data_IF_128940512916
#
_entry.id   IF_128940512916
#
_cell.length_a   1.000
_cell.length_b   1.000
_cell.length_c   1.000
_cell.angle_alpha   90.00
_cell.angle_beta   90.00
_cell.angle_gamma   90.00
#
_symmetry.space_group_name_H-M   'P 1'
#
loop_
_entity.id
_entity.type
_entity.pdbx_description
1 polymer ?
#
# COMPACT_ATOMS: atom_id res chain seq x y z
N UNK A 1 9.60 -0.18 29.10
CA UNK A 1 9.55 1.39 27.88
C UNK A 1 8.44 1.03 27.19
N UNK A 2 7.20 1.51 27.07
CA UNK A 2 6.02 1.05 26.23
C UNK A 2 6.23 1.80 24.57
N UNK A 3 6.19 0.77 23.75
CA UNK A 3 6.54 0.60 22.65
C UNK A 3 5.52 1.58 21.76
N UNK A 4 6.07 3.10 21.27
CA UNK A 4 5.13 3.82 20.73
C UNK A 4 4.67 3.09 19.24
N UNK A 5 3.57 3.25 19.06
CA UNK A 5 3.03 2.81 17.48
C UNK A 5 2.11 4.01 17.19
N UNK A 6 2.33 4.05 15.70
CA UNK A 6 1.65 4.59 15.11
C UNK A 6 0.42 4.14 13.69
N UNK A 7 -0.67 4.98 13.76
CA UNK A 7 -1.54 4.42 12.93
C UNK A 7 -2.36 5.19 12.15
N UNK A 8 -1.59 5.09 11.04
CA UNK A 8 -2.38 5.98 9.70
C UNK A 8 -3.37 5.58 8.55
N UNK A 9 -4.38 6.58 8.59
CA UNK A 9 -5.57 6.21 7.56
C UNK A 9 -5.29 6.88 6.43
N UNK A 10 -5.58 6.38 5.10
CA UNK A 10 -6.01 7.59 3.90
C UNK A 10 -7.00 6.66 3.62
N UNK A 11 -7.92 7.71 3.00
CA UNK A 11 -9.48 7.79 2.71
C UNK A 11 -9.16 8.40 0.89
N UNK A 12 -9.88 7.87 0.04
CA UNK A 12 -9.30 8.79 -1.48
C UNK A 12 -11.12 7.90 -2.42
N UNK A 13 -11.28 8.62 -3.19
CA UNK A 13 -12.10 7.93 -3.90
C UNK A 13 -11.42 7.40 -5.26
N UNK A 14 -11.62 6.49 -6.28
CA UNK A 14 -11.18 5.62 -7.21
C UNK A 14 -11.93 5.19 -8.17
N UNK A 15 -11.60 4.97 -9.37
CA UNK A 15 -12.53 4.07 -10.03
C UNK A 15 -12.47 2.58 -9.97
N UNK A 16 -13.61 1.72 -10.56
CA UNK A 16 -12.96 0.52 -10.05
C UNK A 16 -11.88 -0.36 -10.44
N UNK A 17 -11.36 0.06 -11.36
CA UNK A 17 -10.08 -0.91 -11.98
C UNK A 17 -8.94 -0.23 -11.28
N UNK A 18 -8.63 1.11 -10.45
CA UNK A 18 -7.82 1.13 -9.35
C UNK A 18 -8.38 0.90 -7.49
N UNK A 19 -9.59 1.28 -7.44
CA UNK A 19 -10.12 0.33 -6.12
C UNK A 19 -9.76 -1.05 -5.82
N UNK A 20 -9.90 -2.19 -6.99
CA UNK A 20 -9.60 -3.38 -7.09
C UNK A 20 -7.92 -3.54 -7.19
N UNK A 21 -7.23 -2.63 -7.67
CA UNK A 21 -5.70 -2.67 -7.95
C UNK A 21 -5.00 -2.90 -6.53
N UNK A 22 -5.39 -1.64 -5.93
CA UNK A 22 -5.38 -1.14 -4.13
C UNK A 22 -5.63 -2.77 -3.36
N UNK A 23 -6.68 -3.27 -3.47
CA UNK A 23 -6.81 -4.36 -2.77
C UNK A 23 -5.84 -5.54 -3.26
N UNK A 24 -5.56 -5.94 -4.17
CA UNK A 24 -4.83 -7.11 -4.92
C UNK A 24 -2.92 -6.52 -4.49
N UNK A 25 -2.65 -5.17 -4.37
CA UNK A 25 -1.20 -4.36 -3.87
C UNK A 25 -1.17 -4.45 -2.52
N UNK A 26 -2.20 -4.49 -1.48
CA UNK A 26 -2.30 -4.72 -0.12
C UNK A 26 -2.06 -6.42 -0.12
N UNK A 27 -2.98 -6.89 -0.70
CA UNK A 27 -2.72 -8.26 -0.77
C UNK A 27 -1.54 -8.84 -0.63
N UNK A 28 -0.58 -8.49 -2.20
CA UNK A 28 0.49 -9.30 -2.34
C UNK A 28 1.52 -8.59 -1.37
N UNK A 29 1.61 -7.50 -1.34
CA UNK A 29 2.55 -7.23 -0.02
C UNK A 29 2.60 -7.38 1.37
N UNK A 30 1.21 -7.87 1.82
CA UNK A 30 1.33 -8.71 2.97
C UNK A 30 1.59 -10.10 2.85
N UNK A 31 1.47 -10.22 1.40
CA UNK A 31 2.15 -12.31 1.16
C UNK A 31 3.76 -11.78 1.49
N UNK A 32 4.56 -10.68 1.24
CA UNK A 32 6.18 -10.49 1.38
C UNK A 32 6.47 -10.51 3.09
N UNK A 33 7.80 -11.33 3.15
CA UNK A 33 9.01 -10.56 4.22
C UNK A 33 9.49 -9.64 4.10
N UNK A 34 10.10 -8.91 5.44
CA UNK A 34 10.83 -7.95 5.47
C UNK A 34 11.86 -7.63 4.06
N UNK A 35 12.49 -9.03 4.29
CA UNK A 35 13.66 -8.84 2.96
C UNK A 35 13.14 -8.77 1.94
N UNK A 36 12.12 -9.50 1.55
CA UNK A 36 11.43 -9.55 -0.21
C UNK A 36 10.88 -8.12 -0.60
N UNK A 37 9.90 -7.42 0.82
CA UNK A 37 9.51 -6.11 0.37
C UNK A 37 10.81 -5.27 0.12
N UNK A 38 12.08 -5.26 0.70
CA UNK A 38 13.24 -4.39 0.40
C UNK A 38 13.56 -4.53 -0.68
N UNK A 39 14.06 -5.87 -0.90
CA UNK A 39 14.22 -6.47 -2.67
C UNK A 39 13.37 -5.92 -3.79
N UNK A 40 12.18 -5.64 -3.91
CA UNK A 40 11.17 -4.80 -4.67
C UNK A 40 11.67 -3.49 -5.01
N UNK A 41 11.14 -3.22 -3.72
CA UNK A 41 11.72 -1.71 -3.32
C UNK A 41 12.83 -1.62 -4.03
N UNK A 42 13.89 -2.25 -3.82
CA UNK A 42 15.27 -1.94 -4.37
C UNK A 42 15.05 -2.08 -6.25
N UNK A 43 14.16 -2.90 -6.51
CA UNK A 43 14.19 -3.25 -8.04
C UNK A 43 13.24 -2.20 -8.24
N UNK A 44 12.30 -1.71 -7.99
CA UNK A 44 11.31 -0.82 -8.67
C UNK A 44 12.25 0.68 -8.99
N UNK A 45 13.50 0.65 -7.74
CA UNK A 45 14.16 2.04 -7.75
C UNK A 45 15.08 2.20 -9.00
N UNK A 46 15.90 0.85 -9.17
CA UNK A 46 16.82 0.71 -10.15
C UNK A 46 16.08 0.74 -11.58
N UNK A 47 15.11 -0.43 -11.68
CA UNK A 47 14.69 -0.20 -13.38
C UNK A 47 13.98 0.56 -13.92
N UNK A 48 14.08 1.88 -12.57
CA UNK A 48 12.99 2.87 -13.56
C UNK A 48 12.35 3.57 -14.01
N UNK A 49 11.18 2.27 -13.29
CA UNK A 49 9.84 2.02 -13.43
C UNK A 49 8.86 2.83 -12.48
N UNK A 50 9.78 4.29 -11.96
CA UNK A 50 8.69 4.90 -11.71
C UNK A 50 7.18 5.58 -12.65
N UNK A 51 6.15 5.05 -11.52
CA UNK A 51 4.85 5.28 -12.40
C UNK A 51 4.05 4.92 -13.67
N UNK A 52 4.80 4.28 -14.34
CA UNK A 52 4.50 4.13 -15.68
C UNK A 52 3.03 3.27 -16.08
N UNK A 53 2.52 3.00 -14.94
CA UNK A 53 1.30 2.18 -14.91
C UNK A 53 -0.12 2.96 -13.95
N UNK A 54 0.63 4.64 -13.58
CA UNK A 54 -0.22 5.41 -12.71
C UNK A 54 -0.72 5.02 -11.71
N UNK A 55 -0.35 4.10 -11.16
CA UNK A 55 -0.39 3.27 -9.49
C UNK A 55 0.62 3.69 -8.60
N UNK A 56 -0.09 3.44 -7.13
CA UNK A 56 0.51 2.96 -5.76
C UNK A 56 1.81 2.07 -6.17
N UNK A 57 3.31 2.59 -7.32
CA UNK A 57 4.32 1.94 -7.03
C UNK A 57 5.73 1.97 -5.54
N UNK A 58 6.08 2.87 -6.00
CA UNK A 58 7.42 3.14 -5.02
C UNK A 58 6.79 3.66 -3.88
N UNK A 59 5.78 4.75 -3.16
CA UNK A 59 5.72 5.53 -2.55
C UNK A 59 4.46 4.54 -1.38
N UNK A 60 4.00 3.15 -1.86
CA UNK A 60 3.09 1.55 -1.32
C UNK A 60 3.84 1.37 -0.92
N UNK A 61 5.04 0.60 -1.69
CA UNK A 61 6.37 -0.31 -0.80
C UNK A 61 6.95 -0.13 -0.20
N UNK A 62 7.45 1.46 0.20
CA UNK A 62 8.28 2.19 1.05
C UNK A 62 7.00 2.26 2.35
N UNK A 63 5.83 2.69 2.45
CA UNK A 63 4.52 2.23 3.03
C UNK A 63 4.93 0.90 3.64
N UNK A 64 5.18 -0.20 2.86
CA UNK A 64 4.98 -1.88 3.29
C UNK A 64 6.30 -2.48 3.96
N UNK A 65 7.67 -1.54 3.16
CA UNK A 65 8.74 -1.99 3.60
C UNK A 65 9.07 -1.58 5.43
N UNK A 66 8.17 -0.46 5.42
CA UNK A 66 7.86 0.50 7.04
C UNK A 66 6.66 -0.52 7.93
N UNK A 67 5.71 -0.70 6.92
CA UNK A 67 4.64 -1.77 8.13
C UNK A 67 4.95 -2.85 8.54
N UNK A 68 6.02 -4.06 8.00
CA UNK A 68 6.44 -5.51 7.42
C UNK A 68 5.05 -5.67 6.75
N UNK A 69 4.23 -5.60 6.32
CA UNK A 69 3.30 -5.94 5.71
C UNK A 69 1.74 -6.26 6.37
N UNK A 70 1.74 -5.18 7.58
CA UNK A 70 0.75 -4.73 8.42
C UNK A 70 -0.01 -3.89 7.63
N UNK A 71 -0.62 -4.07 6.73
CA UNK A 71 -1.53 -2.96 5.83
C UNK A 71 -2.89 -3.69 5.68
N UNK A 72 -4.01 -2.51 5.75
CA UNK A 72 -5.30 -3.02 5.65
C UNK A 72 -5.90 -2.09 4.48
N UNK A 73 -6.93 -2.78 3.32
CA UNK A 73 -7.37 -1.90 2.86
C UNK A 73 -9.00 -2.39 2.48
N UNK A 74 -9.92 -1.29 2.59
CA UNK A 74 -11.19 -1.73 1.89
C UNK A 74 -11.97 -0.51 0.79
N UNK A 75 -12.40 -1.37 0.25
CA UNK A 75 -13.04 -0.49 -0.84
C UNK A 75 -14.81 -0.70 -0.90
N UNK A 76 -15.26 0.50 -1.01
CA UNK A 76 -16.88 0.79 -0.89
C UNK A 76 -17.03 1.12 -1.76
N UNK A 77 -18.36 0.54 -2.66
CA UNK A 77 -18.92 1.00 -4.08
C UNK A 77 -20.11 2.19 -3.68
N UNK A 78 -19.32 3.37 -4.52
CA UNK A 78 -20.51 4.24 -4.22
C UNK A 78 -21.28 4.63 -5.52
N UNK A 79 -21.99 5.78 -5.88
CA UNK A 79 -22.28 5.75 -7.26
C UNK A 79 -21.81 6.33 -8.49
N UNK A 80 -22.12 5.49 -10.12
CA UNK A 80 -21.59 6.19 -11.07
C UNK A 80 -20.89 5.35 -11.17
N UNK A 81 -19.83 4.00 -10.51
CA UNK A 81 -18.28 3.42 -10.20
C UNK A 81 -17.09 3.66 -9.86
N UNK A 82 -17.63 5.00 -9.02
CA UNK A 82 -16.45 5.53 -8.34
C UNK A 82 -16.69 4.58 -6.72
N UNK A 83 -15.66 4.16 -6.42
CA UNK A 83 -15.41 3.75 -4.96
C UNK A 83 -14.71 4.56 -3.65
N UNK A 84 -14.58 4.53 -3.15
CA UNK A 84 -14.04 4.92 -1.47
C UNK A 84 -13.11 3.92 -1.18
N UNK A 85 -12.08 3.89 -1.20
CA UNK A 85 -10.70 3.68 -0.91
C UNK A 85 -10.48 4.05 0.07
N UNK A 86 -10.18 3.05 1.81
CA UNK A 86 -10.00 3.22 2.88
C UNK A 86 -8.73 2.33 2.82
N UNK A 87 -7.55 3.26 3.33
CA UNK A 87 -6.76 2.08 3.64
C UNK A 87 -5.97 2.28 5.00
N UNK A 88 -5.03 1.66 6.05
CA UNK A 88 -4.85 1.88 6.75
C UNK A 88 -3.35 0.96 7.21
N UNK A 89 -2.71 1.83 7.70
CA UNK A 89 -0.98 1.13 7.99
C UNK A 89 -0.32 2.02 8.94
N UNK A 90 -0.27 -0.15 10.10
CA UNK A 90 0.23 0.73 11.31
C UNK A 90 2.06 0.64 11.02
N UNK A 91 2.88 1.43 11.90
CA UNK A 91 4.14 1.84 11.83
C UNK A 91 4.23 1.61 13.83
N UNK A 92 5.21 0.75 13.49
CA UNK A 92 6.17 0.51 14.83
C UNK A 92 7.40 1.18 14.65
N UNK A 93 7.66 1.93 16.02
CA UNK A 93 8.72 2.78 15.81
C UNK A 93 10.31 1.57 16.37
N UNK A 94 11.44 1.77 14.98
CA UNK A 94 12.33 0.88 14.95
C UNK A 94 13.41 1.17 16.08
#
# INVERSE_FOLDING_TARGET
MDEISYSIKVVNQASEVDANRLIDAVAQANTLGPAELKTKLLEELTNGRFGVKGGAGLGFLQIANRTHGDMKATIHPLEEKLYRCESTFNLKKA
#
